data_IF_797827886296
#
_entry.id   IF_797827886296
#
_cell.length_a   1.000
_cell.length_b   1.000
_cell.length_c   1.000
_cell.angle_alpha   90.00
_cell.angle_beta   90.00
_cell.angle_gamma   90.00
#
_symmetry.space_group_name_H-M   'P 1'
#
loop_
_entity.id
_entity.type
_entity.pdbx_description
1 polymer ?
#
# COMPACT_ATOMS: atom_id res chain seq x y z
N UNK A 1 -4.01 6.17 -1.34
CA UNK A 1 -2.38 6.32 -2.22
C UNK A 1 -3.08 4.63 -2.94
N UNK A 2 -1.95 5.05 -3.66
CA UNK A 2 -2.16 3.72 -4.86
C UNK A 2 -0.79 3.13 -4.64
N UNK A 3 -0.39 2.20 -3.97
CA UNK A 3 0.74 1.72 -3.14
C UNK A 3 1.27 0.77 -3.63
N UNK A 4 2.47 0.66 -4.18
CA UNK A 4 3.20 -0.68 -4.94
C UNK A 4 2.50 -1.44 -6.18
N UNK A 5 2.11 0.02 -7.05
CA UNK A 5 1.76 -0.92 -8.41
C UNK A 5 2.64 -1.16 -9.04
N UNK A 6 2.02 -2.35 -9.75
CA UNK A 6 2.67 -2.64 -11.00
C UNK A 6 2.42 -2.47 -12.50
N UNK A 7 2.49 -2.75 -13.29
CA UNK A 7 2.43 -2.32 -14.67
C UNK A 7 1.10 -3.38 -15.26
N UNK A 8 0.70 -2.19 -15.98
CA UNK A 8 -0.92 -2.35 -16.27
C UNK A 8 -2.15 -1.94 -14.99
N UNK A 9 -1.62 -1.72 -13.96
CA UNK A 9 -2.41 -1.22 -12.65
C UNK A 9 -2.50 -0.31 -12.14
N UNK A 10 -1.68 0.93 -12.81
CA UNK A 10 -2.22 2.44 -12.42
C UNK A 10 -2.57 2.47 -13.56
N UNK A 11 -2.94 2.30 -15.11
CA UNK A 11 -4.02 2.59 -15.89
C UNK A 11 -5.34 2.18 -15.77
N UNK A 12 -5.28 0.74 -14.83
CA UNK A 12 -6.09 0.22 -14.49
C UNK A 12 -7.55 1.10 -13.61
N UNK A 13 -6.38 0.91 -12.62
CA UNK A 13 -7.31 2.04 -10.89
C UNK A 13 -7.66 2.90 -11.17
N UNK A 14 -6.72 3.82 -12.12
CA UNK A 14 -7.01 5.10 -12.48
C UNK A 14 -8.37 5.37 -13.45
N UNK A 15 -8.17 3.86 -14.71
CA UNK A 15 -9.85 4.17 -15.15
C UNK A 15 -11.31 3.40 -14.32
N UNK A 16 -11.09 3.18 -13.20
CA UNK A 16 -12.22 2.64 -12.23
C UNK A 16 -12.28 2.98 -11.06
N UNK A 17 -11.24 4.70 -11.15
CA UNK A 17 -11.42 5.40 -9.61
C UNK A 17 -11.75 7.23 -10.20
N UNK A 18 -12.45 7.65 -9.22
CA UNK A 18 -12.76 9.34 -9.72
C UNK A 18 -12.36 9.82 -8.42
N UNK A 19 -11.14 10.85 -8.65
CA UNK A 19 -10.72 11.43 -7.87
C UNK A 19 -11.84 12.86 -7.24
N UNK A 20 -12.32 12.96 -5.84
CA UNK A 20 -12.98 13.83 -5.95
C UNK A 20 -13.08 15.52 -5.30
N UNK A 21 -13.60 16.49 -5.46
CA UNK A 21 -12.73 17.49 -5.18
C UNK A 21 -11.77 17.83 -4.23
N UNK A 22 -12.10 17.54 -3.10
CA UNK A 22 -11.13 17.61 -1.36
C UNK A 22 -10.39 16.31 -1.18
N UNK A 23 -10.04 15.56 -2.86
CA UNK A 23 -9.17 14.22 -2.66
C UNK A 23 -7.55 14.81 -2.39
N UNK A 24 -6.72 13.86 -2.49
CA UNK A 24 -5.75 13.86 -3.30
C UNK A 24 -5.20 12.21 -2.91
N UNK A 25 -4.44 11.96 -4.44
CA UNK A 25 -3.90 10.42 -4.71
C UNK A 25 -2.29 10.81 -4.88
N UNK A 26 -2.30 9.86 -4.11
CA UNK A 26 -0.46 9.42 -4.09
C UNK A 26 -0.68 8.20 -4.96
N UNK A 27 0.17 8.27 -6.54
CA UNK A 27 0.18 6.57 -6.92
C UNK A 27 2.16 6.73 -6.72
N UNK A 28 2.71 5.17 -6.05
CA UNK A 28 3.97 4.85 -6.13
C UNK A 28 4.02 3.50 -6.46
N UNK A 29 4.37 3.61 -7.96
CA UNK A 29 4.77 2.36 -8.09
C UNK A 29 5.79 1.44 -7.73
N UNK A 30 5.96 0.42 -7.85
CA UNK A 30 6.67 -0.68 -6.93
C UNK A 30 8.02 -0.35 -7.41
N UNK A 31 8.28 -0.36 -8.40
CA UNK A 31 9.60 -0.29 -9.00
C UNK A 31 10.42 1.06 -9.67
N UNK A 32 11.45 1.27 -9.53
CA UNK A 32 11.84 2.59 -9.61
C UNK A 32 12.10 3.01 -11.24
N UNK A 33 12.39 1.64 -12.00
CA UNK A 33 12.92 2.21 -13.73
C UNK A 33 11.41 2.57 -13.99
N UNK A 34 9.90 2.35 -13.24
CA UNK A 34 8.84 2.53 -13.68
C UNK A 34 8.43 4.03 -13.93
N UNK A 35 9.09 4.87 -13.17
CA UNK A 35 8.94 6.14 -12.21
C UNK A 35 8.41 6.57 -13.57
N UNK A 36 9.24 6.62 -14.94
CA UNK A 36 9.02 7.12 -16.12
C UNK A 36 7.80 6.74 -17.13
N UNK A 37 7.61 5.78 -16.76
CA UNK A 37 6.37 5.16 -17.39
C UNK A 37 5.22 5.46 -16.91
N UNK A 38 4.96 5.53 -15.54
CA UNK A 38 3.56 5.92 -14.98
C UNK A 38 3.37 7.65 -15.21
N UNK A 39 4.91 8.29 -15.18
CA UNK A 39 4.86 9.85 -15.54
C UNK A 39 4.44 10.27 -16.35
N UNK A 40 4.71 9.26 -17.78
CA UNK A 40 4.22 9.55 -19.52
C UNK A 40 2.46 8.74 -19.58
N UNK A 41 1.86 7.85 -17.97
CA UNK A 41 0.83 7.49 -18.60
C UNK A 41 -0.22 8.29 -18.00
N UNK A 42 0.11 9.57 -17.13
CA UNK A 42 -0.69 10.48 -16.67
C UNK A 42 -0.17 11.32 -17.23
N UNK A 43 0.94 11.92 -17.95
CA UNK A 43 0.42 13.31 -18.99
C UNK A 43 -0.25 12.39 -19.68
N UNK A 44 -0.41 11.46 -20.52
CA UNK A 44 -1.16 10.71 -22.01
C UNK A 44 -2.21 10.49 -21.63
N UNK A 45 -3.53 10.57 -19.96
CA UNK A 45 -4.25 10.48 -19.32
C UNK A 45 -4.53 12.31 -19.34
N UNK A 46 -3.76 13.17 -19.38
CA UNK A 46 -4.24 14.33 -19.50
C UNK A 46 -4.43 14.75 -17.73
N UNK A 47 -3.96 14.36 -17.07
CA UNK A 47 -3.47 14.06 -15.79
C UNK A 47 -2.48 15.20 -14.75
N UNK A 48 -3.03 16.47 -14.34
CA UNK A 48 -2.11 16.95 -13.82
C UNK A 48 -1.67 16.17 -12.04
N UNK A 49 -0.31 16.30 -12.56
CA UNK A 49 0.43 15.90 -11.00
C UNK A 49 1.52 16.60 -11.07
N UNK A 50 2.19 16.21 -9.29
CA UNK A 50 4.03 16.97 -9.02
C UNK A 50 4.45 15.31 -9.00
N UNK A 51 5.86 15.45 -8.55
CA UNK A 51 6.74 14.33 -8.60
C UNK A 51 7.41 14.38 -7.00
N UNK A 52 7.37 13.57 -6.42
CA UNK A 52 8.07 13.56 -5.08
C UNK A 52 9.61 14.83 -5.32
N UNK A 53 10.44 13.69 -5.94
CA UNK A 53 11.51 14.35 -6.14
C UNK A 53 11.72 15.95 -6.60
N UNK A 54 10.10 16.53 -7.27
CA UNK A 54 10.25 18.03 -7.64
C UNK A 54 9.63 18.62 -6.34
N UNK A 55 9.67 18.38 -5.51
CA UNK A 55 8.85 18.72 -3.92
C UNK A 55 10.02 19.41 -3.34
N UNK A 56 11.33 18.91 -3.06
CA UNK A 56 12.40 19.02 -2.46
C UNK A 56 12.62 20.38 -2.25
N UNK A 57 12.32 21.55 -2.59
CA UNK A 57 12.52 22.75 -2.36
C UNK A 57 11.41 23.56 -1.30
N UNK A 58 12.08 23.96 -0.29
CA UNK A 58 11.25 24.43 1.11
C UNK A 58 9.85 25.25 0.87
N UNK A 59 10.14 25.83 -0.31
CA UNK A 59 9.04 27.21 -0.43
C UNK A 59 8.00 26.93 -1.85
N UNK A 60 7.69 25.39 -1.93
CA UNK A 60 6.84 24.75 -3.15
C UNK A 60 5.75 23.71 -2.06
N UNK A 61 4.95 24.25 -2.13
CA UNK A 61 3.62 23.82 -2.43
C UNK A 61 2.81 22.85 -2.79
N UNK A 62 2.52 21.66 -2.73
CA UNK A 62 1.74 20.67 -3.09
C UNK A 62 0.70 21.15 -3.93
N UNK A 63 0.45 21.34 -4.51
CA UNK A 63 -0.66 22.52 -5.84
C UNK A 63 -1.50 21.47 -6.50
N UNK A 64 -1.44 20.49 -6.79
CA UNK A 64 -1.96 19.34 -7.66
C UNK A 64 -2.74 18.20 -6.94
N UNK A 65 -3.46 17.53 -7.06
CA UNK A 65 -4.43 16.78 -6.58
C UNK A 65 -3.38 15.33 -6.85
N UNK A 66 -2.80 15.32 -7.67
CA UNK A 66 -2.09 14.06 -8.20
C UNK A 66 -0.56 14.03 -7.13
N UNK A 67 -0.06 13.46 -6.90
CA UNK A 67 1.33 13.19 -6.38
C UNK A 67 1.96 11.60 -6.92
N UNK A 68 3.09 11.61 -8.20
CA UNK A 68 3.79 10.74 -7.97
C UNK A 68 4.78 10.33 -7.50
N UNK A 69 4.84 9.54 -6.08
CA UNK A 69 5.97 9.18 -5.50
C UNK A 69 7.07 8.47 -6.37
N UNK A 70 8.09 9.16 -6.82
CA UNK A 70 9.01 8.85 -7.50
C UNK A 70 10.20 8.77 -6.49
N UNK A 71 10.53 8.40 -5.23
CA UNK A 71 11.32 7.85 -4.78
C UNK A 71 11.87 6.55 -3.98
N UNK A 72 12.44 5.90 -3.76
CA UNK A 72 12.51 4.95 -2.84
C UNK A 72 12.49 4.57 -1.46
N UNK A 73 11.80 3.78 -0.63
CA UNK A 73 11.94 4.22 0.95
C UNK A 73 11.15 4.76 1.29
N UNK A 74 10.10 5.90 0.90
CA UNK A 74 8.96 6.59 1.70
C UNK A 74 8.22 6.04 1.47
N UNK A 75 7.66 5.07 1.07
CA UNK A 75 6.56 4.50 0.68
C UNK A 75 5.43 4.12 2.24
N UNK A 76 6.35 4.06 2.87
CA UNK A 76 5.62 3.65 4.57
C UNK A 76 5.47 4.98 5.06
N UNK A 77 6.43 6.37 5.07
CA UNK A 77 6.00 7.62 5.30
C UNK A 77 4.35 8.22 4.95
N UNK A 78 4.48 7.25 3.74
CA UNK A 78 2.93 8.18 3.29
C UNK A 78 1.64 7.49 3.68
N UNK A 79 2.08 6.35 4.22
CA UNK A 79 1.18 5.34 4.70
C UNK A 79 0.53 6.40 5.78
N UNK A 80 1.56 6.52 6.70
CA UNK A 80 1.41 7.80 7.63
C UNK A 80 -0.01 8.90 7.65
N UNK A 81 0.08 9.47 6.11
CA UNK A 81 -0.17 10.42 6.09
C UNK A 81 -1.45 10.18 5.03
N UNK A 82 -2.49 9.31 4.84
CA UNK A 82 -2.85 8.53 3.79
C UNK A 82 -4.33 8.21 4.66
N UNK A 83 -5.03 8.14 4.42
CA UNK A 83 -6.43 7.62 4.55
C UNK A 83 -6.69 6.29 4.66
N UNK A 84 -6.46 5.92 2.98
CA UNK A 84 -7.12 4.56 2.40
C UNK A 84 -5.80 4.27 1.67
N UNK A 85 -5.21 2.87 1.31
CA UNK A 85 -4.29 2.46 1.08
C UNK A 85 -5.28 1.25 0.07
N UNK A 86 -4.72 1.58 -1.46
CA UNK A 86 -4.97 0.58 -2.30
C UNK A 86 -3.96 0.08 -2.83
N UNK A 87 -3.87 -1.03 -2.22
CA UNK A 87 -2.64 -1.81 -2.20
C UNK A 87 -2.24 -2.92 -3.63
N UNK A 88 -1.35 -2.24 -4.12
CA UNK A 88 -0.85 -2.90 -5.82
C UNK A 88 -0.49 -3.98 -5.67
N UNK A 89 0.09 -4.98 -6.91
CA UNK A 89 0.76 -6.04 -7.16
C UNK A 89 -0.39 -7.12 -6.87
N UNK A 90 -1.49 -6.90 -7.12
CA UNK A 90 -2.66 -7.98 -6.57
C UNK A 90 -4.32 -7.77 -7.40
N UNK A 91 -4.21 -6.39 -8.33
CA UNK A 91 -5.26 -6.53 -9.15
C UNK A 91 -4.87 -7.09 -10.55
N UNK A 92 -4.06 -7.66 -11.18
CA UNK A 92 -3.57 -8.63 -12.07
C UNK A 92 -2.76 -9.38 -11.81
N UNK A 93 -2.99 -10.77 -12.65
CA UNK A 93 -2.60 -11.99 -12.18
C UNK A 93 -0.90 -11.72 -12.28
N UNK A 94 -0.02 -13.20 -11.42
CA UNK A 94 1.47 -13.12 -11.75
C UNK A 94 2.22 -12.23 -11.15
N UNK A 95 1.64 -11.25 -9.98
CA UNK A 95 3.06 -10.72 -9.06
C UNK A 95 2.15 -11.45 -7.89
N UNK A 96 1.12 -11.55 -6.91
CA UNK A 96 1.06 -12.41 -5.55
C UNK A 96 0.72 -11.48 -4.36
N UNK A 97 0.47 -9.86 -4.71
CA UNK A 97 0.33 -9.00 -3.51
C UNK A 97 1.31 -8.25 -3.01
N UNK A 98 1.66 -7.52 -2.01
CA UNK A 98 2.33 -6.96 -1.55
C UNK A 98 2.22 -6.75 -0.27
N UNK A 99 2.95 -6.22 0.80
CA UNK A 99 2.98 -6.66 2.89
C UNK A 99 1.74 -5.50 3.10
N UNK A 100 0.75 -6.36 3.61
CA UNK A 100 -0.46 -5.26 4.26
C UNK A 100 0.32 -5.01 5.35
N UNK A 101 0.74 -5.33 6.15
CA UNK A 101 1.09 -5.16 7.45
C UNK A 101 1.30 -3.42 7.63
N UNK A 102 2.56 -3.03 6.66
CA UNK A 102 2.67 -1.79 6.66
C UNK A 102 1.52 -0.65 6.42
N UNK A 103 0.73 -1.03 5.73
CA UNK A 103 -0.67 -0.45 5.71
C UNK A 103 -1.18 -0.25 7.24
N UNK A 104 -1.30 -1.70 7.62
CA UNK A 104 -1.66 -2.10 9.05
C UNK A 104 -2.04 -1.47 10.10
N UNK A 105 -0.34 -0.75 10.10
CA UNK A 105 0.32 -0.45 11.36
C UNK A 105 -0.25 1.33 11.22
N UNK A 106 -0.59 1.98 10.30
CA UNK A 106 -1.24 3.25 10.09
C UNK A 106 -2.70 3.48 10.44
N UNK A 107 -3.26 2.20 10.77
CA UNK A 107 -4.86 2.12 11.13
C UNK A 107 -5.35 2.67 9.76
N UNK A 108 -4.86 2.47 8.37
CA UNK A 108 -5.49 2.79 6.82
C UNK A 108 -6.44 2.23 6.84
N UNK A 109 -8.09 2.64 6.00
CA UNK A 109 -8.41 1.82 5.17
C UNK A 109 -7.65 0.59 4.08
N UNK A 110 -7.62 -0.80 4.16
CA UNK A 110 -6.56 -1.42 3.32
C UNK A 110 -7.88 -2.12 2.17
N UNK A 111 -7.50 -1.85 1.18
CA UNK A 111 -8.02 -2.34 -0.22
C UNK A 111 -6.90 -3.37 -0.97
N UNK A 112 -7.12 -3.96 -1.22
CA UNK A 112 -6.19 -5.00 -2.35
C UNK A 112 -7.13 -5.86 -3.40
N UNK A 113 -6.31 -5.95 -4.77
CA UNK A 113 -6.92 -7.08 -5.34
C UNK A 113 -7.25 -8.33 -5.18
N UNK A 114 -7.43 -9.64 -5.54
CA UNK A 114 -7.68 -10.49 -4.96
C UNK A 114 -6.67 -11.36 -5.59
N UNK A 115 -5.41 -11.51 -5.85
CA UNK A 115 -4.55 -12.44 -6.45
C UNK A 115 -3.27 -11.45 -5.26
N UNK A 116 -3.52 -12.38 -3.93
CA UNK A 116 -2.58 -12.18 -2.69
C UNK A 116 -1.98 -13.56 -2.27
N UNK A 117 -1.90 -14.59 -3.65
CA UNK A 117 -1.18 -15.52 -3.17
C UNK A 117 0.75 -15.75 -2.59
N UNK A 118 1.38 -14.95 -2.57
CA UNK A 118 2.64 -14.68 -2.64
C UNK A 118 2.49 -13.96 -0.95
N UNK A 119 1.68 -13.44 -0.41
CA UNK A 119 1.50 -12.74 0.60
C UNK A 119 0.20 -13.02 1.66
N UNK A 120 -0.36 -14.62 1.36
CA UNK A 120 -1.70 -14.99 1.99
C UNK A 120 -1.49 -14.88 3.33
N UNK A 121 -0.17 -15.14 3.52
CA UNK A 121 0.25 -15.24 5.29
C UNK A 121 -0.28 -14.31 6.12
N UNK A 122 0.55 -13.29 5.08
CA UNK A 122 0.55 -11.52 5.84
C UNK A 122 -1.08 -11.02 5.97
N UNK A 123 -1.55 -11.72 4.78
CA UNK A 123 -3.09 -11.16 4.80
C UNK A 123 -4.07 -12.15 6.15
N UNK A 124 -3.97 -12.92 6.57
CA UNK A 124 -4.11 -13.84 7.61
C UNK A 124 -3.87 -13.11 8.64
N UNK A 125 -2.77 -12.17 8.66
CA UNK A 125 -2.33 -11.81 9.92
C UNK A 125 -2.95 -9.86 10.24
N UNK A 126 -3.92 -9.62 9.16
CA UNK A 126 -4.48 -8.31 9.12
C UNK A 126 -5.86 -8.70 9.26
N UNK A 127 -6.74 -7.83 9.78
CA UNK A 127 -8.01 -7.92 10.35
C UNK A 127 -8.84 -6.67 9.19
N UNK A 128 -9.80 -6.61 8.90
CA UNK A 128 -10.55 -5.33 7.77
C UNK A 128 -10.02 -5.37 6.50
N UNK A 129 -9.23 -6.17 5.75
CA UNK A 129 -8.87 -5.76 4.98
C UNK A 129 -10.36 -5.85 3.83
N UNK A 130 -10.64 -5.16 2.50
CA UNK A 130 -11.70 -4.98 1.75
C UNK A 130 -10.98 -5.51 0.57
N UNK A 131 -11.33 -6.86 -0.09
CA UNK A 131 -11.10 -7.10 -1.71
C UNK A 131 -12.15 -6.67 -2.53
N UNK A 132 -11.21 -6.22 -3.77
CA UNK A 132 -11.79 -5.62 -4.57
C UNK A 132 -11.37 -6.13 -5.65
N UNK A 133 -12.07 -7.44 -6.20
CA UNK A 133 -12.64 -8.91 -6.82
C UNK A 133 -13.21 -8.00 -8.24
N UNK A 134 -13.29 -7.05 -8.27
CA UNK A 134 -14.42 -6.30 -9.72
C UNK A 134 -14.12 -4.96 -9.64
N UNK A 135 -13.11 -4.32 -10.56
CA UNK A 135 -13.13 -3.24 -10.86
C UNK A 135 -13.84 -2.22 -10.71
N UNK A 136 -15.48 -2.53 -11.54
CA UNK A 136 -16.16 -1.46 -11.54
C UNK A 136 -16.79 -1.15 -9.51
N UNK A 137 -16.05 -1.57 -8.92
CA UNK A 137 -17.16 -1.82 -6.68
C UNK A 137 -15.24 -0.83 -6.52
N UNK A 138 -14.55 -0.57 -7.34
CA UNK A 138 -13.12 0.43 -6.61
C UNK A 138 -13.66 1.77 -6.37
N UNK A 139 -13.76 2.64 -6.86
CA UNK A 139 -14.79 3.76 -6.28
C UNK A 139 -15.51 3.52 -5.22
N UNK A 140 -16.25 3.00 -5.87
CA UNK A 140 -17.30 2.78 -4.36
C UNK A 140 -16.52 2.44 -3.26
N UNK A 141 -15.36 1.22 -2.88
CA UNK A 141 -14.66 0.51 -2.16
C UNK A 141 -14.11 1.98 -1.50
N UNK A 142 -13.50 2.85 -2.25
CA UNK A 142 -12.17 3.68 -1.73
C UNK A 142 -13.12 5.02 -1.02
N UNK A 143 -14.40 5.42 -1.40
CA UNK A 143 -15.40 6.68 -0.83
C UNK A 143 -15.65 5.62 0.18
N UNK A 144 -16.70 4.62 0.29
CA UNK A 144 -17.77 4.62 1.33
C UNK A 144 -17.32 3.47 2.56
N UNK A 145 -16.08 2.71 2.27
CA UNK A 145 -15.59 2.25 3.31
C UNK A 145 -14.77 2.99 4.10
N UNK A 146 -14.69 2.71 5.76
CA UNK A 146 -14.04 3.29 6.74
C UNK A 146 -13.59 2.58 7.63
N UNK A 147 -13.57 1.16 7.81
CA UNK A 147 -13.09 -0.13 9.04
C UNK A 147 -11.66 -0.10 8.76
N UNK A 148 -11.01 0.35 9.60
CA UNK A 148 -9.24 0.40 9.26
C UNK A 148 -8.68 -0.95 9.61
N UNK A 149 -7.57 -1.31 8.83
CA UNK A 149 -6.91 -2.25 8.83
C UNK A 149 -6.35 -2.27 9.88
N UNK A 150 -6.37 -3.61 11.05
CA UNK A 150 -5.96 -4.01 12.01
C UNK A 150 -4.77 -5.16 11.74
N UNK A 151 -3.59 -5.49 12.54
CA UNK A 151 -3.16 -6.55 12.84
C UNK A 151 -3.37 -7.48 13.99
N UNK A 152 -4.03 -8.50 13.23
CA UNK A 152 -4.71 -9.54 14.59
C UNK A 152 -3.63 -10.06 15.23
N UNK A 153 -3.73 -9.53 16.36
CA UNK A 153 -2.35 -10.06 17.85
C UNK A 153 -2.69 -11.25 17.76
N UNK A 154 -1.72 -12.45 17.44
CA UNK A 154 -1.09 -13.46 17.86
C UNK A 154 0.36 -13.34 17.75
N UNK A 155 0.98 -13.44 19.32
CA UNK A 155 2.10 -13.64 19.82
C UNK A 155 1.73 -14.39 21.03
N UNK A 156 1.40 -15.85 20.67
CA UNK A 156 1.88 -16.77 22.11
C UNK A 156 3.43 -16.36 22.30
N UNK A 157 3.68 -15.90 23.14
CA UNK A 157 4.87 -15.79 23.06
C UNK A 157 5.83 -16.75 24.45
N UNK A 158 5.02 -17.76 24.52
CA UNK A 158 5.36 -19.17 25.63
C UNK A 158 6.28 -20.07 24.58
N UNK A 159 6.52 -20.26 23.39
CA UNK A 159 7.34 -20.89 22.78
C UNK A 159 8.61 -20.27 22.86
N UNK A 160 8.76 -19.03 22.47
CA UNK A 160 9.92 -17.60 22.60
C UNK A 160 10.30 -18.36 24.05
N UNK A 161 9.57 -18.00 24.98
CA UNK A 161 10.03 -17.86 26.64
C UNK A 161 10.83 -19.49 26.78
N UNK A 162 9.64 -20.36 26.77
CA UNK A 162 10.24 -21.71 26.73
C UNK A 162 11.85 -21.96 26.09
N UNK A 163 11.89 -21.65 24.39
CA UNK A 163 13.04 -21.86 24.59
C UNK A 163 14.31 -21.08 24.81
N UNK A 164 13.97 -19.60 25.24
CA UNK A 164 14.80 -18.74 25.77
C UNK A 164 15.51 -19.77 26.91
N UNK A 165 14.58 -19.98 27.91
CA UNK A 165 14.61 -20.70 29.56
C UNK A 165 15.35 -21.96 29.24
N UNK A 166 14.92 -22.54 28.31
CA UNK A 166 15.84 -23.94 28.14
C UNK A 166 17.09 -23.64 27.61
N UNK A 167 17.65 -23.23 26.51
CA UNK A 167 19.23 -22.70 26.08
C UNK A 167 19.76 -22.19 27.48
N UNK A 168 19.16 -20.99 28.22
CA UNK A 168 19.84 -20.67 29.72
C UNK A 168 20.25 -21.57 30.90
N UNK A 169 19.02 -22.63 31.14
CA UNK A 169 19.42 -24.15 31.59
C UNK A 169 20.44 -24.71 31.30
N UNK A 170 20.23 -25.29 29.58
CA UNK A 170 21.18 -26.14 29.35
C UNK A 170 23.22 -25.22 29.33
N UNK A 171 23.04 -24.07 29.98
CA UNK A 171 24.25 -23.10 30.39
C UNK A 171 24.63 -23.47 31.91
N UNK A 172 23.88 -23.78 32.76
CA UNK A 172 24.06 -23.71 33.75
C UNK A 172 24.31 -25.00 34.35
N UNK A 173 24.36 -25.97 33.70
CA UNK A 173 24.82 -27.54 33.85
C UNK A 173 26.18 -28.07 33.48
N UNK A 174 26.71 -27.03 33.41
CA UNK A 174 28.59 -26.91 33.30
C UNK A 174 29.45 -26.54 33.77
#
# INVERSE_FOLDING_TARGET
IFASTHKDEEELLLDHFKLEENEKLIIAPRHPERFKEVENLLLNKGLEFEKFSSLKDENKKFSKKILLLDALGELVNFYAISDVVVLGGSFIEGIGGHNPIEAAYFDNVLISGKFIHNQKVLFEEVENVYFCEKLKDLNDKVHYLNLKAKISKKENLDLIIQTIQKGIDARKSL
#
